data_IF_986906032370
#
_entry.id   IF_986906032370
#
_cell.length_a   1.000
_cell.length_b   1.000
_cell.length_c   1.000
_cell.angle_alpha   90.00
_cell.angle_beta   90.00
_cell.angle_gamma   90.00
#
_symmetry.space_group_name_H-M   'P 1'
#
loop_
_entity.id
_entity.type
_entity.pdbx_description
1 polymer ?
#
# COMPACT_ATOMS: atom_id res chain seq x y z
N UNK A 1 -18.17 -7.97 5.10
CA UNK A 1 -16.80 -8.53 5.34
C UNK A 1 -16.07 -7.37 5.96
N UNK A 2 -15.50 -7.75 6.86
CA UNK A 2 -14.79 -6.46 7.65
C UNK A 2 -13.20 -6.70 8.22
N UNK A 3 -12.91 -6.34 7.09
CA UNK A 3 -11.19 -7.22 6.87
C UNK A 3 -10.44 -5.52 6.88
N UNK A 4 -10.96 -4.47 6.93
CA UNK A 4 -9.68 -3.05 7.51
C UNK A 4 -11.14 -2.47 8.33
N UNK A 5 -10.80 -1.34 9.13
CA UNK A 5 -11.20 -0.63 9.99
C UNK A 5 -11.15 1.05 9.91
N UNK A 6 -12.07 1.78 9.71
CA UNK A 6 -11.56 3.52 9.37
C UNK A 6 -11.05 3.94 10.51
N UNK A 7 -10.27 4.65 10.24
CA UNK A 7 -9.60 5.36 11.11
C UNK A 7 -8.59 6.44 11.14
N UNK A 8 -9.99 7.58 11.30
CA UNK A 8 -9.99 8.48 10.15
C UNK A 8 -9.59 8.72 9.03
N UNK A 9 -8.32 9.25 8.05
CA UNK A 9 -7.79 9.01 6.81
C UNK A 9 -7.30 8.08 6.50
N UNK A 10 -7.29 7.12 7.53
CA UNK A 10 -6.17 5.60 7.18
C UNK A 10 -7.17 4.69 7.34
N UNK A 11 -7.03 3.46 7.03
CA UNK A 11 -7.34 1.96 7.08
C UNK A 11 -6.32 0.92 7.84
N UNK A 12 -7.07 0.84 9.41
CA UNK A 12 -6.38 -0.35 10.33
C UNK A 12 -7.11 -1.56 9.48
N UNK A 13 -5.92 -2.70 9.22
CA UNK A 13 -6.58 -4.16 8.78
C UNK A 13 -7.10 -4.72 10.11
N UNK A 14 -7.94 -5.55 10.29
CA UNK A 14 -8.61 -6.11 11.56
C UNK A 14 -8.67 -7.67 11.39
N UNK A 15 -8.56 -8.04 10.41
CA UNK A 15 -8.79 -9.04 9.85
C UNK A 15 -7.26 -9.64 9.15
N UNK A 16 -7.35 -11.60 9.24
CA UNK A 16 -5.75 -12.14 8.83
C UNK A 16 -5.37 -11.69 7.55
N UNK A 17 -6.74 -11.45 6.32
CA UNK A 17 -6.37 -10.79 4.89
C UNK A 17 -6.10 -9.86 4.89
N UNK A 18 -6.59 -8.86 6.00
CA UNK A 18 -6.43 -6.84 5.45
C UNK A 18 -5.28 -6.92 6.01
N UNK A 19 -4.25 -8.03 6.46
CA UNK A 19 -2.83 -8.05 7.33
C UNK A 19 -2.17 -8.53 5.89
N UNK A 20 -2.29 -9.92 5.29
CA UNK A 20 -1.76 -10.17 3.96
C UNK A 20 -1.57 -9.03 3.13
N UNK A 21 -3.05 -8.57 2.74
CA UNK A 21 -3.16 -7.61 1.31
C UNK A 21 -1.56 -5.97 2.01
N UNK A 22 -1.86 -6.21 3.18
CA UNK A 22 -1.16 -4.45 3.73
C UNK A 22 0.16 -5.24 3.51
N UNK A 23 0.59 -6.67 4.26
CA UNK A 23 2.10 -6.81 3.55
C UNK A 23 2.31 -7.35 2.29
N UNK A 24 1.73 -7.46 1.23
CA UNK A 24 1.88 -7.82 0.12
C UNK A 24 2.05 -6.64 -0.71
N UNK A 25 1.04 -5.58 0.08
CA UNK A 25 1.60 -4.01 -0.28
C UNK A 25 3.07 -3.48 -0.27
N UNK A 26 3.33 -3.72 1.12
CA UNK A 26 4.83 -3.43 1.44
C UNK A 26 5.74 -4.20 1.07
N UNK A 27 5.44 -5.52 1.17
CA UNK A 27 6.21 -6.38 -0.01
C UNK A 27 7.02 -5.88 -0.96
N UNK A 28 5.50 -5.71 -2.09
CA UNK A 28 5.61 -4.83 -3.59
C UNK A 28 6.51 -3.29 -3.63
N UNK A 29 6.15 -2.46 -2.58
CA UNK A 29 7.38 -1.78 -2.49
C UNK A 29 8.81 -1.66 -2.00
N UNK A 30 8.56 -2.81 -1.37
CA UNK A 30 10.30 -2.79 -0.79
C UNK A 30 10.55 -3.78 -2.17
N UNK A 31 10.05 -4.17 -2.79
CA UNK A 31 10.79 -5.36 -4.11
C UNK A 31 10.68 -4.17 -5.36
N UNK A 32 10.21 -3.20 -5.65
CA UNK A 32 10.49 -2.00 -6.56
C UNK A 32 11.58 -1.59 -6.03
N UNK A 33 11.59 -1.12 -4.90
CA UNK A 33 12.74 -0.55 -4.14
C UNK A 33 13.64 -0.77 -4.68
N UNK A 34 14.10 -2.04 -4.62
CA UNK A 34 15.23 -2.37 -4.35
C UNK A 34 15.81 -3.15 -6.08
N UNK A 35 14.78 -3.24 -6.76
CA UNK A 35 14.94 -3.15 -8.23
C UNK A 35 15.10 -1.83 -9.08
N UNK A 36 14.64 -0.47 -8.32
CA UNK A 36 14.81 0.43 -9.36
C UNK A 36 16.39 0.95 -8.27
N UNK A 37 16.47 0.74 -7.37
CA UNK A 37 18.00 1.12 -6.76
C UNK A 37 19.17 0.33 -7.09
N UNK A 38 18.83 -0.89 -7.35
CA UNK A 38 19.88 -1.27 -8.11
C UNK A 38 20.31 -1.14 -9.83
N UNK A 39 19.33 0.25 -10.37
CA UNK A 39 19.98 0.50 -11.63
C UNK A 39 20.12 2.20 -11.65
N UNK A 40 20.23 2.32 -10.42
CA UNK A 40 20.38 4.21 -10.16
C UNK A 40 21.57 4.36 -9.58
N UNK A 41 22.24 5.65 -9.88
CA UNK A 41 23.03 6.29 -9.72
C UNK A 41 22.78 7.04 -8.65
N UNK A 42 22.03 7.87 -7.98
CA UNK A 42 21.57 8.22 -7.33
C UNK A 42 20.37 8.20 -6.40
N UNK A 43 20.42 9.38 -5.00
CA UNK A 43 19.00 8.30 -4.34
C UNK A 43 18.12 8.80 -4.72
N UNK A 44 18.16 10.39 -5.76
CA UNK A 44 17.19 11.37 -6.43
C UNK A 44 17.06 10.07 -7.57
N UNK A 45 17.21 9.52 -8.08
CA UNK A 45 16.87 8.56 -9.29
C UNK A 45 16.20 7.39 -8.55
N UNK A 46 16.82 6.93 -7.55
CA UNK A 46 15.66 6.16 -6.88
C UNK A 46 14.50 6.40 -6.38
N UNK A 47 14.17 7.63 -5.60
CA UNK A 47 13.03 8.51 -5.30
C UNK A 47 12.01 8.29 -6.35
N UNK A 48 12.73 9.02 -7.51
CA UNK A 48 11.73 8.71 -8.56
C UNK A 48 11.50 8.36 -9.67
N UNK A 49 11.68 7.43 -9.68
CA UNK A 49 11.89 5.97 -10.06
C UNK A 49 11.25 5.17 -9.65
N UNK A 50 11.01 5.02 -8.21
CA UNK A 50 10.03 4.22 -7.52
C UNK A 50 8.42 4.72 -6.88
N UNK A 51 8.86 5.99 -7.26
CA UNK A 51 7.09 6.82 -6.79
C UNK A 51 6.01 6.40 -7.62
N UNK A 52 6.07 6.35 -8.88
CA UNK A 52 4.82 6.05 -9.57
C UNK A 52 4.57 4.58 -9.22
N UNK A 53 5.58 3.92 -8.77
CA UNK A 53 4.84 2.23 -8.63
C UNK A 53 4.50 2.19 -7.05
N UNK A 54 5.15 2.75 -6.14
CA UNK A 54 4.55 2.85 -4.77
C UNK A 54 3.35 3.72 -4.69
N UNK A 55 3.13 4.51 -5.21
CA UNK A 55 1.97 5.38 -5.43
C UNK A 55 0.42 4.35 -6.07
N UNK A 56 1.36 3.65 -7.03
CA UNK A 56 -0.08 2.95 -7.69
C UNK A 56 -0.51 1.62 -6.30
N UNK A 57 0.70 0.96 -5.78
CA UNK A 57 0.26 0.01 -5.05
C UNK A 57 -0.52 0.78 -3.73
N UNK A 58 -0.08 1.54 -3.02
CA UNK A 58 -1.19 2.67 -2.52
C UNK A 58 -2.21 3.09 -2.72
N UNK A 59 -2.58 3.33 -3.87
CA UNK A 59 -4.09 4.03 -4.22
C UNK A 59 -4.51 2.43 -4.05
N UNK A 60 -4.15 1.48 -4.87
CA UNK A 60 -4.89 0.15 -5.34
C UNK A 60 -4.94 -0.77 -3.70
N UNK A 61 -4.03 -0.38 -2.73
CA UNK A 61 -4.28 -0.67 -1.18
C UNK A 61 -5.54 -0.14 -0.77
N UNK A 62 -5.74 1.63 -0.97
CA UNK A 62 -6.71 2.29 -0.24
C UNK A 62 -7.71 1.71 -0.88
N UNK A 63 -7.96 1.43 -2.22
CA UNK A 63 -9.50 0.94 -2.92
C UNK A 63 -9.99 0.03 -2.44
N UNK A 64 -8.80 -0.96 -2.16
CA UNK A 64 -9.46 -2.69 -1.96
C UNK A 64 -9.54 -2.06 -0.05
N UNK A 65 -8.98 -1.48 0.49
CA UNK A 65 -9.57 -1.39 1.57
C UNK A 65 -10.75 -0.30 2.01
N UNK A 66 -11.13 0.74 1.41
CA UNK A 66 -12.29 1.01 1.26
C UNK A 66 -13.65 0.24 1.07
N UNK A 67 -13.52 -0.67 -0.26
CA UNK A 67 -14.34 -1.54 -0.30
C UNK A 67 -14.51 -2.85 0.90
N UNK A 68 -13.83 -3.15 1.53
CA UNK A 68 -13.61 -4.20 2.63
C UNK A 68 -13.87 -3.51 3.91
N UNK A 69 -13.17 -2.35 3.86
CA UNK A 69 -13.80 -1.44 5.83
C UNK A 69 -16.03 -1.84 5.56
N UNK A 70 -16.44 -2.04 7.27
CA UNK A 70 -17.59 -1.19 6.88
C UNK A 70 -17.83 -0.19 7.00
N UNK A 71 -18.75 0.59 5.79
CA UNK A 71 -19.18 1.35 5.88
C UNK A 71 -19.92 1.82 7.52
N UNK A 72 -19.17 2.66 8.34
CA UNK A 72 -19.70 3.73 9.47
C UNK A 72 -21.03 4.66 8.65
N UNK A 73 -21.68 4.28 8.55
CA UNK A 73 -22.93 5.07 8.40
C UNK A 73 -23.18 6.02 9.19
N UNK A 74 -22.85 7.25 8.71
CA UNK A 74 -23.30 8.57 9.12
C UNK A 74 -24.78 8.62 8.81
#
# INVERSE_FOLDING_TARGET
MNWFEPMGWIYRPRHLLGWAITLAACAACVWVFLAVDRNSHSASDTLIGVFPYAALFIIIWGWIASKTSLRQGS
#
